data_IF_146864197249
#
_entry.id   IF_146864197249
#
_cell.length_a   1.000
_cell.length_b   1.000
_cell.length_c   1.000
_cell.angle_alpha   90.00
_cell.angle_beta   90.00
_cell.angle_gamma   90.00
#
_symmetry.space_group_name_H-M   'P 1'
#
loop_
_entity.id
_entity.type
_entity.pdbx_description
1 polymer ?
#
# COMPACT_ATOMS: atom_id res chain seq x y z
N UNK A 1 -9.56 14.85 -9.17
CA UNK A 1 -10.70 14.39 -9.34
C UNK A 1 -10.26 13.66 -7.77
N UNK A 2 -10.50 13.40 -6.66
CA UNK A 2 -10.14 12.79 -5.31
C UNK A 2 -11.06 11.01 -5.77
N UNK A 3 -9.81 10.08 -6.19
CA UNK A 3 -10.38 8.68 -6.34
C UNK A 3 -10.42 8.34 -5.04
N UNK A 4 -12.54 7.62 -5.08
CA UNK A 4 -12.77 6.99 -3.47
C UNK A 4 -13.41 5.41 -4.42
N UNK A 5 -13.16 4.66 -3.60
CA UNK A 5 -13.66 3.12 -3.91
C UNK A 5 -13.89 2.88 -2.94
N UNK A 6 -15.72 2.13 -2.60
CA UNK A 6 -16.34 1.72 -1.92
C UNK A 6 -16.19 0.67 -1.90
N UNK A 7 -17.08 -0.35 -0.74
CA UNK A 7 -16.88 -1.78 -0.94
C UNK A 7 -17.74 -1.68 0.14
N UNK A 8 -18.57 -3.14 0.47
CA UNK A 8 -18.96 -3.74 1.44
C UNK A 8 -18.51 -3.81 2.78
N UNK A 9 -16.78 -4.36 3.13
CA UNK A 9 -16.20 -3.91 3.98
C UNK A 9 -15.68 -2.13 4.34
N UNK A 10 -15.60 -1.48 3.51
CA UNK A 10 -15.49 -0.06 4.56
C UNK A 10 -15.24 0.76 2.55
N UNK A 11 -14.52 2.00 2.96
CA UNK A 11 -14.14 2.89 1.86
C UNK A 11 -12.52 2.99 1.39
N UNK A 12 -11.55 3.11 0.52
CA UNK A 12 -10.74 3.67 0.70
C UNK A 12 -10.88 5.31 -0.25
N UNK A 13 -9.61 6.04 -0.03
CA UNK A 13 -9.72 7.27 -0.22
C UNK A 13 -7.77 7.60 -1.23
N UNK A 14 -8.06 7.48 -1.88
CA UNK A 14 -6.67 8.02 -2.71
C UNK A 14 -6.13 9.97 -1.99
N UNK A 15 -4.76 9.76 -1.28
CA UNK A 15 -4.63 10.94 -1.06
C UNK A 15 -3.89 11.54 -1.88
N UNK A 16 -3.86 12.81 -2.43
CA UNK A 16 -2.53 13.81 -2.80
C UNK A 16 -1.45 13.95 -2.02
N UNK A 17 -0.59 13.44 -2.73
CA UNK A 17 0.86 13.03 -2.21
C UNK A 17 1.59 14.60 -2.16
N UNK A 18 1.62 14.78 -0.99
CA UNK A 18 2.43 16.43 -0.48
C UNK A 18 3.75 16.14 -1.54
N UNK A 19 3.84 17.72 -1.96
CA UNK A 19 4.90 18.08 -2.54
C UNK A 19 6.15 18.86 -1.45
N UNK A 20 6.70 17.69 -0.38
CA UNK A 20 7.22 17.95 -0.04
C UNK A 20 8.73 16.91 0.32
N UNK A 21 9.64 17.30 0.87
CA UNK A 21 11.17 15.86 0.55
C UNK A 21 10.89 14.89 1.54
N UNK A 22 10.40 14.40 2.54
CA UNK A 22 9.94 13.68 3.23
C UNK A 22 8.44 12.83 2.64
N UNK A 23 8.02 13.33 1.87
CA UNK A 23 7.22 12.90 0.73
C UNK A 23 7.20 12.21 -0.74
N UNK A 24 8.90 12.59 -0.83
CA UNK A 24 9.28 12.87 -2.48
C UNK A 24 9.16 11.23 -2.57
N UNK A 25 9.38 10.36 -2.02
CA UNK A 25 9.60 8.30 -2.72
C UNK A 25 8.09 8.04 -2.73
N UNK A 26 7.41 8.51 -2.10
CA UNK A 26 5.64 8.18 -2.04
C UNK A 26 5.61 8.20 -3.35
N UNK A 27 5.08 6.85 -4.17
CA UNK A 27 4.19 6.76 -5.17
C UNK A 27 2.59 6.56 -5.19
N UNK A 28 2.02 6.36 -4.05
CA UNK A 28 0.60 6.05 -3.90
C UNK A 28 0.61 6.08 -2.47
N UNK A 29 -0.33 6.66 -2.19
CA UNK A 29 -0.82 6.62 -0.70
C UNK A 29 -2.46 6.71 -0.86
N UNK A 30 -3.14 5.34 0.54
CA UNK A 30 -4.57 5.59 0.40
C UNK A 30 -4.24 5.33 1.88
N UNK A 31 -5.95 6.16 2.13
CA UNK A 31 -6.63 6.05 3.49
C UNK A 31 -8.08 5.09 3.34
N UNK A 32 -7.82 4.48 4.16
CA UNK A 32 -8.61 2.64 4.32
C UNK A 32 -9.59 2.98 5.40
N UNK A 33 -10.70 3.38 5.77
CA UNK A 33 -12.05 3.30 6.73
C UNK A 33 -12.87 2.17 6.38
N UNK A 34 -12.34 0.92 7.21
CA UNK A 34 -12.92 -0.53 7.98
C UNK A 34 -13.14 -0.84 8.88
N UNK A 35 -14.17 -0.84 9.36
CA UNK A 35 -14.53 -1.03 10.78
C UNK A 35 -14.59 -2.39 11.24
N UNK A 36 -14.98 -3.00 10.12
CA UNK A 36 -15.46 -4.57 10.46
C UNK A 36 -14.36 -5.40 10.62
N UNK A 37 -13.00 -4.70 10.44
CA UNK A 37 -11.61 -5.36 10.31
C UNK A 37 -11.04 -5.75 12.12
N UNK A 38 -11.49 -4.68 12.93
CA UNK A 38 -10.97 -4.63 14.64
C UNK A 38 -12.04 -3.49 15.20
N UNK A 39 -11.83 -4.10 16.63
CA UNK A 39 -12.56 -3.80 17.53
C UNK A 39 -12.24 -2.56 18.34
N UNK A 40 -10.98 -2.16 17.82
CA UNK A 40 -10.51 -0.92 18.56
C UNK A 40 -10.19 0.35 17.75
N UNK A 41 -9.96 0.07 16.37
CA UNK A 41 -9.67 0.87 15.48
C UNK A 41 -10.52 0.65 13.89
N UNK A 42 -10.77 1.36 13.21
CA UNK A 42 -11.42 0.90 12.13
C UNK A 42 -10.72 1.52 10.68
N UNK A 43 -8.98 2.43 10.88
CA UNK A 43 -8.40 2.88 9.82
C UNK A 43 -7.18 2.68 9.45
N UNK A 44 -7.21 2.74 8.37
CA UNK A 44 -5.25 1.76 7.69
C UNK A 44 -4.62 2.88 6.75
N UNK A 45 -3.70 3.17 6.82
CA UNK A 45 -2.79 3.62 5.52
C UNK A 45 -2.18 2.43 4.55
N UNK A 46 -2.54 2.71 3.45
CA UNK A 46 -1.66 1.71 2.47
C UNK A 46 -0.47 3.15 1.88
N UNK A 47 0.46 3.16 1.48
CA UNK A 47 1.73 3.42 0.82
C UNK A 47 2.10 2.65 -0.06
N UNK A 48 2.73 3.46 -0.98
CA UNK A 48 3.72 2.57 -1.68
C UNK A 48 4.91 3.49 -1.97
N UNK A 49 6.23 3.50 -1.72
CA UNK A 49 7.05 4.16 -1.69
C UNK A 49 8.51 3.37 -2.80
N UNK A 50 8.88 4.04 -3.09
CA UNK A 50 10.34 3.71 -4.18
C UNK A 50 11.20 3.37 -3.23
N UNK A 51 12.34 2.36 -3.45
CA UNK A 51 13.49 1.90 -2.57
C UNK A 51 14.97 2.64 -3.42
N UNK A 52 14.59 3.98 -3.54
CA UNK A 52 16.09 4.35 -4.30
C UNK A 52 17.27 4.74 -3.47
N UNK A 53 18.21 4.46 -3.78
CA UNK A 53 19.47 4.88 -2.83
C UNK A 53 19.68 5.67 -2.72
N UNK A 54 20.57 6.76 -1.92
CA UNK A 54 21.01 8.36 -2.16
C UNK A 54 19.98 9.56 -2.08
N UNK A 55 18.64 9.33 -1.39
CA UNK A 55 17.91 9.96 -1.22
C UNK A 55 18.30 10.99 0.11
N UNK A 56 18.23 12.30 -0.41
CA UNK A 56 19.10 13.34 0.95
C UNK A 56 18.25 13.26 1.83
N UNK A 57 18.51 13.09 3.01
CA UNK A 57 17.88 12.84 4.69
C UNK A 57 17.54 11.67 4.50
N UNK A 58 17.76 10.50 4.08
CA UNK A 58 17.29 9.38 3.81
C UNK A 58 17.87 8.05 4.46
N UNK A 59 17.87 6.87 5.38
CA UNK A 59 18.80 6.16 5.40
C UNK A 59 18.81 4.95 4.06
N UNK A 60 19.75 4.34 3.81
CA UNK A 60 19.40 3.41 2.65
C UNK A 60 18.34 2.36 2.71
N UNK A 61 17.32 1.98 1.89
CA UNK A 61 16.26 1.13 1.86
C UNK A 61 16.97 -0.12 2.65
N UNK A 62 16.35 -0.34 3.55
CA UNK A 62 16.45 -2.26 3.65
C UNK A 62 15.57 -2.57 2.90
N UNK A 63 16.21 -3.77 1.65
CA UNK A 63 15.86 -4.32 0.80
C UNK A 63 15.51 -6.46 1.33
N UNK A 64 14.98 -6.88 1.05
CA UNK A 64 14.72 -7.79 1.35
C UNK A 64 15.48 -8.66 0.21
N UNK A 65 15.47 -8.29 -0.79
CA UNK A 65 16.41 -8.81 -2.24
C UNK A 65 16.69 -7.74 -2.91
N UNK A 66 18.18 -7.86 -3.66
CA UNK A 66 18.56 -7.14 -4.30
C UNK A 66 18.00 -5.92 -4.86
N UNK A 67 17.46 -6.63 -5.80
CA UNK A 67 16.48 -6.10 -7.34
C UNK A 67 14.86 -5.13 -6.32
N UNK A 68 14.86 -5.33 -5.06
CA UNK A 68 13.71 -4.45 -4.78
C UNK A 68 13.67 -3.16 -5.19
N UNK A 69 12.77 -2.56 -6.03
CA UNK A 69 12.55 -1.73 -6.20
C UNK A 69 11.76 -0.49 -5.57
N UNK A 70 10.21 -0.99 -4.95
CA UNK A 70 9.10 -0.41 -4.48
C UNK A 70 8.99 -1.09 -3.46
N UNK A 71 8.52 -0.89 -2.27
CA UNK A 71 8.17 -1.25 -0.98
C UNK A 71 6.88 -0.83 -0.64
N UNK A 72 5.39 -1.69 -0.88
CA UNK A 72 4.13 -1.48 -0.27
C UNK A 72 3.89 -2.07 1.16
N UNK A 73 3.42 -0.94 1.91
CA UNK A 73 3.03 -0.96 3.07
C UNK A 73 1.57 -0.83 3.97
N UNK A 74 1.20 -1.79 4.43
CA UNK A 74 -0.35 -1.44 5.22
C UNK A 74 -0.10 -1.02 7.03
N UNK A 75 -0.72 0.10 7.18
CA UNK A 75 -0.51 0.45 8.52
C UNK A 75 -1.42 1.16 9.45
N UNK A 76 -1.53 0.23 10.50
CA UNK A 76 -2.57 0.65 11.39
C UNK A 76 -2.49 2.00 11.41
N UNK A 77 -3.75 2.95 11.57
CA UNK A 77 -3.51 4.30 11.81
C UNK A 77 -3.58 4.74 13.51
N UNK A 78 -3.05 5.30 14.41
CA UNK A 78 -3.58 5.79 15.49
C UNK A 78 -4.81 5.74 16.01
N UNK A 79 -5.75 5.52 16.82
CA UNK A 79 -7.02 5.61 17.04
C UNK A 79 -7.38 6.89 17.99
N UNK A 80 -5.97 7.04 18.38
CA UNK A 80 -5.88 8.39 19.69
C UNK A 80 -6.25 9.31 19.42
N UNK A 81 -6.00 9.43 18.20
CA UNK A 81 -5.70 10.64 17.57
C UNK A 81 -7.18 11.39 16.77
N UNK A 82 -8.54 10.65 17.20
CA UNK A 82 -10.06 10.59 16.44
C UNK A 82 -9.84 10.09 15.22
N UNK A 83 -10.42 10.41 14.28
CA UNK A 83 -10.96 9.70 13.11
C UNK A 83 -10.76 10.26 12.06
N UNK A 84 -9.02 10.15 11.55
CA UNK A 84 -8.64 10.47 9.94
C UNK A 84 -9.22 10.93 9.10
N UNK A 85 -8.91 11.89 8.57
CA UNK A 85 -9.17 12.82 7.44
C UNK A 85 -8.36 12.51 6.10
N UNK A 86 -8.34 13.00 4.91
CA UNK A 86 -8.08 13.10 3.84
C UNK A 86 -6.95 14.48 4.16
N UNK A 87 -7.31 15.37 5.01
CA UNK A 87 -7.03 16.57 5.05
C UNK A 87 -6.20 16.49 6.14
N UNK A 88 -6.10 15.88 7.69
CA UNK A 88 -5.46 15.70 8.46
C UNK A 88 -4.42 14.57 8.11
N UNK A 89 -4.62 13.72 7.55
CA UNK A 89 -3.29 13.00 7.25
C UNK A 89 -2.05 13.62 6.44
N UNK A 90 -3.02 14.47 5.34
CA UNK A 90 -1.95 15.09 4.60
C UNK A 90 -1.31 15.98 5.61
N UNK A 91 -1.52 16.80 6.06
CA UNK A 91 -1.18 18.28 7.27
C UNK A 91 -0.33 17.81 8.53
N UNK A 92 -1.15 16.42 9.30
CA UNK A 92 -0.23 15.76 9.79
C UNK A 92 0.71 14.60 10.20
N UNK A 93 0.83 14.05 8.60
CA UNK A 93 1.94 13.50 8.32
C UNK A 93 0.62 12.08 9.12
N UNK A 94 1.47 10.72 8.69
CA UNK A 94 0.74 9.63 8.96
C UNK A 94 0.99 9.33 10.43
N UNK A 95 0.27 9.00 11.52
CA UNK A 95 0.23 8.53 12.81
C UNK A 95 -0.22 7.08 12.72
N UNK A 96 0.73 6.34 12.94
CA UNK A 96 0.68 4.87 13.15
C UNK A 96 0.98 4.59 14.06
N UNK A 97 0.24 3.22 14.55
CA UNK A 97 0.61 2.30 15.76
C UNK A 97 2.01 1.18 15.11
N UNK A 98 3.08 0.94 16.08
CA UNK A 98 4.15 0.37 15.82
C UNK A 98 3.70 -0.71 15.30
N UNK A 99 5.04 -1.44 14.33
CA UNK A 99 5.04 -2.70 13.31
C UNK A 99 4.03 -2.37 11.95
N UNK A 100 4.50 -2.22 10.92
CA UNK A 100 3.36 -2.49 9.59
C UNK A 100 2.71 -3.76 10.03
N UNK A 101 1.56 -3.87 9.62
CA UNK A 101 0.35 -4.76 9.26
C UNK A 101 1.19 -5.97 8.30
N UNK A 102 1.18 -5.11 6.79
CA UNK A 102 1.69 -5.64 5.78
C UNK A 102 3.07 -4.62 5.03
N UNK A 103 4.29 -5.30 4.40
CA UNK A 103 5.57 -5.10 3.93
C UNK A 103 5.74 -6.10 3.32
N UNK A 104 5.84 -5.73 1.65
CA UNK A 104 5.75 -6.14 0.52
C UNK A 104 6.26 -5.71 -0.96
N UNK A 105 7.78 -5.85 -0.98
CA UNK A 105 8.69 -5.42 -1.93
C UNK A 105 8.27 -5.94 -3.17
N UNK A 106 8.67 -5.18 -4.65
CA UNK A 106 8.93 -5.71 -5.57
C UNK A 106 9.74 -4.69 -6.72
N UNK A 107 10.38 -5.87 -7.64
CA UNK A 107 10.68 -5.03 -8.84
C UNK A 107 9.49 -5.01 -9.78
N UNK A 108 9.08 -3.14 -10.00
CA UNK A 108 8.19 -2.69 -10.89
C UNK A 108 8.59 -1.82 -10.92
N UNK A 109 7.57 -0.77 -12.19
CA UNK A 109 7.77 0.20 -12.47
C UNK A 109 6.44 1.31 -11.24
N UNK A 110 6.68 2.69 -11.17
CA UNK A 110 6.14 3.53 -10.30
C UNK A 110 4.42 3.41 -10.97
N UNK A 111 4.02 2.87 -12.26
CA UNK A 111 2.48 2.97 -12.85
C UNK A 111 1.91 1.91 -12.21
N UNK A 112 2.91 0.26 -12.55
CA UNK A 112 2.31 -1.11 -12.19
C UNK A 112 2.00 -1.16 -10.45
N UNK A 113 3.20 -0.21 -9.63
CA UNK A 113 2.72 -0.32 -8.28
C UNK A 113 1.69 0.49 -8.09
N UNK A 114 1.42 1.69 -8.63
CA UNK A 114 -0.03 2.73 -8.53
C UNK A 114 -1.30 1.73 -8.48
N UNK A 115 -1.44 0.79 -9.80
CA UNK A 115 -2.68 0.03 -10.26
C UNK A 115 -2.96 -0.87 -9.08
N UNK A 116 -1.39 -1.51 -8.79
CA UNK A 116 -1.23 -3.15 -7.65
C UNK A 116 -1.67 -2.03 -6.18
N UNK A 117 -1.82 -1.08 -5.82
CA UNK A 117 -2.32 -0.12 -4.80
C UNK A 117 -3.43 0.08 -5.00
N UNK A 118 -3.96 0.20 -6.46
CA UNK A 118 -5.73 0.04 -6.45
C UNK A 118 -6.36 -1.58 -6.13
N UNK A 119 -5.41 -1.88 -6.72
CA UNK A 119 -5.93 -3.70 -6.66
C UNK A 119 -5.98 -3.91 -5.13
N UNK A 120 -5.03 -3.55 -4.67
CA UNK A 120 -4.95 -3.90 -3.01
C UNK A 120 -6.20 -3.14 -2.22
N UNK A 121 -6.41 -1.96 -2.35
CA UNK A 121 -7.28 -1.40 -1.55
C UNK A 121 -8.93 -1.79 -2.96
N UNK A 122 -8.91 -2.01 -3.47
CA UNK A 122 -10.22 -2.46 -3.94
C UNK A 122 -10.52 -4.09 -3.27
N UNK A 123 -9.40 -5.09 -3.11
CA UNK A 123 -9.80 -5.94 -2.59
C UNK A 123 -9.97 -6.55 -0.71
N UNK A 124 -9.27 -4.91 -0.47
CA UNK A 124 -9.18 -4.66 1.32
C UNK A 124 -11.14 -4.40 1.51
N UNK A 125 -11.75 -3.71 0.68
CA UNK A 125 -12.80 -2.42 1.00
C UNK A 125 -13.71 -4.09 0.28
N UNK A 126 -13.52 -5.01 -0.45
CA UNK A 126 -14.56 -5.55 -0.64
C UNK A 126 -14.39 -6.99 0.04
N UNK A 127 -14.11 -6.87 1.24
CA UNK A 127 -13.74 -7.97 1.95
C UNK A 127 -12.62 -9.33 1.38
N UNK A 128 -11.45 -9.68 0.35
CA UNK A 128 -10.95 -9.75 -0.70
C UNK A 128 -9.55 -10.44 0.81
N UNK A 129 -9.34 -9.49 1.19
CA UNK A 129 -7.83 -8.64 2.03
C UNK A 129 -8.52 -8.33 3.49
N UNK A 130 -7.71 -8.68 4.33
CA UNK A 130 -7.44 -8.16 5.76
C UNK A 130 -6.52 -7.55 6.15
N UNK A 131 -6.69 -6.31 6.31
CA UNK A 131 -5.62 -5.20 6.24
C UNK A 131 -5.21 -5.33 7.96
N UNK A 132 -6.02 -6.10 8.66
CA UNK A 132 -5.55 -6.46 10.33
C UNK A 132 -4.31 -7.81 10.47
N UNK A 133 -3.40 -7.63 11.04
CA UNK A 133 -2.64 -9.19 11.75
C UNK A 133 -2.69 -9.16 12.60
N UNK A 134 -3.35 -8.95 13.82
CA UNK A 134 -3.26 -9.14 14.98
C UNK A 134 -3.64 -11.05 15.55
N UNK A 135 -4.50 -11.11 14.53
CA UNK A 135 -5.03 -12.18 15.04
C UNK A 135 -4.48 -13.87 13.74
N UNK A 136 -3.53 -13.55 13.32
CA UNK A 136 -3.16 -14.34 12.62
C UNK A 136 -1.94 -13.64 11.65
N UNK A 137 -0.55 -12.93 11.93
CA UNK A 137 -0.24 -12.78 11.36
C UNK A 137 0.63 -12.94 10.15
N UNK A 138 0.57 -14.40 10.10
CA UNK A 138 1.30 -15.55 9.32
C UNK A 138 0.56 -15.80 8.02
N UNK A 139 -0.83 -15.80 8.22
CA UNK A 139 -1.92 -16.33 7.64
C UNK A 139 -1.75 -15.36 6.51
N UNK A 140 -2.12 -14.29 6.87
CA UNK A 140 -2.64 -12.95 6.26
C UNK A 140 -1.76 -12.14 5.77
N UNK A 141 -0.81 -11.92 6.08
CA UNK A 141 0.60 -11.83 5.09
C UNK A 141 1.27 -12.84 4.23
N UNK A 142 1.13 -14.34 4.70
CA UNK A 142 0.95 -14.97 3.30
C UNK A 142 -0.36 -14.58 2.21
N UNK A 143 -1.83 -14.76 1.95
CA UNK A 143 -2.88 -14.02 2.16
C UNK A 143 -2.60 -12.69 0.88
N UNK A 144 -1.60 -11.64 1.37
CA UNK A 144 -1.08 -10.55 1.06
C UNK A 144 -0.34 -10.62 -0.56
N UNK A 145 0.81 -11.11 0.68
CA UNK A 145 1.81 -11.82 -0.92
C UNK A 145 1.71 -12.70 -2.13
N UNK A 146 0.42 -13.62 -2.52
CA UNK A 146 -0.17 -14.64 -2.96
C UNK A 146 -0.97 -13.68 -3.66
N UNK A 147 -1.88 -12.71 -3.46
CA UNK A 147 -2.91 -12.11 -4.25
C UNK A 147 -2.21 -10.76 -4.67
N UNK A 148 -0.92 -10.34 -4.64
CA UNK A 148 -0.47 -8.74 -4.85
C UNK A 148 0.42 -9.50 -6.12
N UNK A 149 1.18 -11.15 -5.68
CA UNK A 149 1.62 -11.67 -6.94
C UNK A 149 1.11 -12.04 -8.47
N UNK A 150 -0.16 -12.43 -7.74
CA UNK A 150 -1.18 -12.59 -9.19
C UNK A 150 -1.46 -11.18 -9.26
N UNK A 151 -2.12 -10.64 -9.02
CA UNK A 151 -2.09 -9.06 -9.22
C UNK A 151 -1.37 -8.42 -10.19
N UNK A 152 0.18 -8.40 -9.98
CA UNK A 152 0.82 -8.04 -10.11
C UNK A 152 1.70 -8.85 -12.18
N UNK A 153 1.11 -9.80 -11.88
CA UNK A 153 1.50 -10.74 -13.29
C UNK A 153 0.06 -10.30 -13.94
N UNK A 154 -0.82 -9.97 -13.65
CA UNK A 154 -1.56 -9.54 -14.94
C UNK A 154 -2.09 -8.12 -14.72
N UNK A 155 -1.45 -7.12 -14.40
CA UNK A 155 -0.76 -5.23 -14.87
C UNK A 155 0.10 -5.76 -15.68
N UNK A 156 1.38 -6.50 -15.56
CA UNK A 156 2.13 -6.25 -16.66
C UNK A 156 1.39 -6.93 -17.90
N UNK A 157 1.15 -6.12 -18.79
CA UNK A 157 1.00 -6.74 -20.06
C UNK A 157 1.63 -7.79 -20.63
N UNK A 158 1.70 -9.20 -21.44
CA UNK A 158 2.56 -9.97 -21.93
C UNK A 158 2.98 -9.23 -23.09
N UNK A 159 4.28 -9.16 -22.53
CA UNK A 159 5.79 -8.44 -23.54
C UNK A 159 5.32 -9.58 -24.58
N UNK A 160 5.35 -9.06 -25.77
CA UNK A 160 5.05 -9.54 -27.26
C UNK A 160 6.11 -10.67 -27.03
N UNK A 161 6.10 -11.29 -27.19
CA UNK A 161 6.92 -12.40 -26.76
C UNK A 161 7.30 -12.59 -28.97
N UNK A 162 8.13 -12.12 -28.93
CA UNK A 162 9.32 -11.76 -30.05
C UNK A 162 9.36 -13.06 -31.07
N UNK A 163 8.72 -12.41 -32.28
CA UNK A 163 8.61 -13.61 -33.23
C UNK A 163 9.73 -14.56 -33.26
N UNK A 164 9.82 -15.64 -33.05
CA UNK A 164 11.22 -16.24 -33.12
C UNK A 164 11.43 -16.45 -34.69
N UNK A 165 12.82 -15.77 -35.24
CA UNK A 165 13.05 -15.74 -36.07
C UNK A 165 13.66 -17.05 -36.71
N UNK A 166 12.87 -17.37 -36.89
CA UNK A 166 13.25 -19.36 -37.90
C UNK A 166 13.60 -18.96 -39.20
#
# INVERSE_FOLDING_TARGET
MVLTVDGPCGRATRLDIPDRPDAAQTTDWWLITAPGYHTIWSQYGLLCVRLDDDVPGFPPPKRQFPQATHELLVLTLDPTLGVHTPDSVIAGGLRYLSQPNIVEQYTAGDNEMRELCEVAVHAVVHGQLNPETANDPSRIRGQWHEALRRALAGIRPFATQEPTRG
#
